data_IF_458167371274
#
_entry.id   IF_458167371274
#
_cell.length_a   1.000
_cell.length_b   1.000
_cell.length_c   1.000
_cell.angle_alpha   90.00
_cell.angle_beta   90.00
_cell.angle_gamma   90.00
#
_symmetry.space_group_name_H-M   'P 1'
#
loop_
_entity.id
_entity.type
_entity.pdbx_description
1 polymer ?
#
# COMPACT_ATOMS: atom_id res chain seq x y z
N UNK A 1 -43.12 21.12 15.49
CA UNK A 1 -42.70 22.03 14.47
C UNK A 1 -40.96 21.74 14.81
N UNK A 2 -40.31 20.73 15.07
CA UNK A 2 -38.77 20.85 15.57
C UNK A 2 -38.09 19.83 15.44
N UNK A 3 -37.91 18.43 14.17
CA UNK A 3 -37.29 17.63 14.14
C UNK A 3 -36.91 17.24 11.94
N UNK A 4 -36.20 18.47 12.38
CA UNK A 4 -36.01 18.41 10.52
C UNK A 4 -34.38 19.42 10.11
N UNK A 5 -33.95 19.67 11.31
CA UNK A 5 -32.45 20.68 11.43
C UNK A 5 -31.38 19.97 12.00
N UNK A 6 -30.77 18.90 11.92
CA UNK A 6 -30.00 18.16 12.09
C UNK A 6 -29.23 17.37 11.10
N UNK A 7 -29.35 17.33 10.03
CA UNK A 7 -28.93 16.47 8.88
C UNK A 7 -27.45 17.36 7.85
N UNK A 8 -27.35 18.82 8.20
CA UNK A 8 -27.15 19.75 7.35
C UNK A 8 -25.67 19.58 7.72
N UNK A 9 -25.17 18.98 8.48
CA UNK A 9 -23.37 19.12 8.48
C UNK A 9 -22.95 17.56 8.89
N UNK A 10 -23.46 16.45 8.33
CA UNK A 10 -22.40 15.34 8.13
C UNK A 10 -21.64 15.34 7.21
N UNK A 11 -20.44 16.16 7.18
CA UNK A 11 -19.56 15.54 5.44
C UNK A 11 -19.84 14.24 5.29
N UNK A 12 -19.88 13.58 4.26
CA UNK A 12 -20.04 12.22 3.94
C UNK A 12 -18.75 12.16 3.46
N UNK A 13 -18.41 11.39 4.35
CA UNK A 13 -16.67 10.90 3.81
C UNK A 13 -16.69 10.28 3.00
N UNK A 14 -15.89 11.29 1.67
CA UNK A 14 -15.91 10.89 0.03
C UNK A 14 -15.29 9.70 -0.17
N UNK A 15 -14.38 8.85 0.71
CA UNK A 15 -14.25 7.57 0.39
C UNK A 15 -14.38 6.85 1.56
N UNK A 16 -14.87 5.03 1.42
CA UNK A 16 -14.78 4.74 3.01
C UNK A 16 -13.42 4.10 3.31
N UNK A 17 -12.55 3.86 2.36
CA UNK A 17 -10.96 3.14 2.53
C UNK A 17 -10.30 3.46 1.63
N UNK A 18 -8.84 3.28 2.02
CA UNK A 18 -7.46 3.58 1.10
C UNK A 18 -7.76 3.14 -0.23
N UNK A 19 -8.20 1.64 -0.68
CA UNK A 19 -8.56 1.33 -1.98
C UNK A 19 -9.68 2.14 -2.93
N UNK A 20 -10.63 2.25 -2.16
CA UNK A 20 -11.33 3.25 -2.91
C UNK A 20 -10.56 4.53 -3.46
N UNK A 21 -10.28 4.87 -2.52
CA UNK A 21 -9.19 6.43 -2.41
C UNK A 21 -8.54 6.53 -3.85
N UNK A 22 -7.52 5.07 -3.67
CA UNK A 22 -6.08 5.22 -4.29
C UNK A 22 -6.81 4.66 -6.00
N UNK A 23 -7.95 3.80 -6.09
CA UNK A 23 -8.55 3.46 -7.33
C UNK A 23 -9.05 4.69 -7.88
N UNK A 24 -10.09 5.63 -6.93
CA UNK A 24 -10.80 6.53 -7.47
C UNK A 24 -9.92 7.84 -8.38
N UNK A 25 -8.49 7.92 -7.22
CA UNK A 25 -7.44 8.93 -7.88
C UNK A 25 -6.56 8.37 -9.16
N UNK A 26 -6.72 7.44 -9.20
CA UNK A 26 -5.90 6.55 -10.57
C UNK A 26 -6.90 6.72 -11.81
N UNK A 27 -8.09 6.64 -11.27
CA UNK A 27 -9.07 6.93 -12.51
C UNK A 27 -9.17 8.26 -12.91
N UNK A 28 -9.10 8.92 -12.43
CA UNK A 28 -9.06 10.78 -12.60
C UNK A 28 -7.60 11.35 -13.24
N UNK A 29 -6.71 10.36 -12.44
CA UNK A 29 -5.59 10.94 -13.27
C UNK A 29 -5.34 10.86 -14.70
N UNK A 30 -6.30 9.44 -15.45
CA UNK A 30 -6.53 8.96 -16.46
C UNK A 30 -7.76 10.18 -17.01
N UNK A 31 -8.18 10.98 -16.61
CA UNK A 31 -9.28 11.47 -16.84
C UNK A 31 -11.37 10.28 -17.11
N UNK A 32 -10.35 9.51 -16.49
CA UNK A 32 -11.53 8.20 -16.20
C UNK A 32 -13.09 8.44 -15.42
N UNK A 33 -14.04 7.94 -15.62
CA UNK A 33 -15.38 8.28 -14.73
C UNK A 33 -14.90 7.05 -13.42
N UNK A 34 -15.05 8.18 -11.99
CA UNK A 34 -14.66 7.17 -11.10
C UNK A 34 -16.62 7.70 -9.99
N UNK A 35 -17.14 7.75 -10.50
CA UNK A 35 -18.63 7.97 -9.49
C UNK A 35 -19.60 7.11 -9.48
N UNK A 36 -18.61 5.90 -10.08
CA UNK A 36 -19.73 4.22 -10.34
C UNK A 36 -18.22 3.16 -10.40
N UNK A 37 -17.91 2.83 -8.79
CA UNK A 37 -16.82 1.87 -8.68
C UNK A 37 -17.28 1.01 -7.51
N UNK A 38 -16.72 -0.42 -7.48
CA UNK A 38 -17.29 -1.54 -6.41
C UNK A 38 -15.64 -1.64 -5.88
N UNK A 39 -15.79 -1.80 -4.61
CA UNK A 39 -14.32 -2.67 -3.79
C UNK A 39 -14.34 -3.68 -3.11
N UNK A 40 -14.11 -4.79 -3.78
CA UNK A 40 -13.86 -5.88 -2.80
C UNK A 40 -12.19 -5.64 -2.22
N UNK A 41 -12.51 -5.38 -0.65
CA UNK A 41 -11.62 -5.01 -0.26
C UNK A 41 -10.80 -6.21 0.39
N UNK A 42 -11.61 -7.22 0.66
CA UNK A 42 -10.77 -8.80 0.91
C UNK A 42 -10.16 -9.67 0.03
N UNK A 43 -10.77 -9.69 -1.25
CA UNK A 43 -9.76 -10.11 -2.43
C UNK A 43 -8.92 -8.47 -2.93
N UNK A 44 -8.66 -7.83 -2.79
CA UNK A 44 -8.02 -6.47 -2.70
C UNK A 44 -8.33 -6.35 -4.20
N UNK A 45 -9.78 -6.35 -4.72
CA UNK A 45 -9.92 -6.25 -6.20
C UNK A 45 -10.83 -4.86 -6.77
N UNK A 46 -10.56 -4.15 -7.13
CA UNK A 46 -11.01 -2.91 -7.96
C UNK A 46 -12.16 -3.29 -8.72
N UNK A 47 -13.41 -2.36 -9.04
CA UNK A 47 -14.22 -2.53 -10.39
C UNK A 47 -14.43 -0.88 -10.83
N UNK A 48 -14.64 -0.47 -12.21
CA UNK A 48 -15.29 0.04 -12.86
C UNK A 48 -16.05 -0.43 -14.17
N UNK A 49 -16.78 0.56 -14.92
CA UNK A 49 -17.31 0.38 -15.95
C UNK A 49 -16.14 0.22 -17.20
N UNK A 50 -14.95 1.25 -16.98
CA UNK A 50 -13.79 1.21 -17.75
C UNK A 50 -12.67 0.04 -17.35
N UNK A 51 -12.24 -0.23 -16.86
CA UNK A 51 -11.30 -1.72 -16.05
C UNK A 51 -11.87 -2.82 -15.84
N UNK A 52 -13.37 -3.12 -15.44
CA UNK A 52 -13.72 -4.61 -15.28
C UNK A 52 -12.95 -4.74 -14.15
N UNK A 53 -12.83 -5.74 -13.49
CA UNK A 53 -11.75 -6.23 -11.92
C UNK A 53 -10.91 -6.38 -12.43
N UNK A 54 -10.04 -5.11 -11.64
CA UNK A 54 -8.65 -5.43 -11.42
C UNK A 54 -8.28 -5.72 -9.95
N UNK A 55 -7.00 -6.00 -9.41
CA UNK A 55 -6.11 -5.81 -8.56
C UNK A 55 -5.97 -4.39 -7.94
N UNK A 56 -6.00 -4.14 -6.74
CA UNK A 56 -5.44 -2.79 -6.23
C UNK A 56 -4.48 -2.31 -7.01
N UNK A 57 -4.96 -0.83 -7.26
CA UNK A 57 -4.63 0.16 -7.89
C UNK A 57 -3.71 1.46 -6.91
N UNK A 58 -2.42 1.52 -7.66
CA UNK A 58 -1.88 2.67 -7.03
C UNK A 58 -1.81 3.43 -7.81
N UNK A 59 -2.30 5.06 -7.49
CA UNK A 59 -2.14 6.38 -8.85
C UNK A 59 -0.68 6.41 -8.78
N UNK A 60 -0.59 7.02 -10.01
CA UNK A 60 0.81 7.18 -10.59
C UNK A 60 1.41 8.20 -9.96
N UNK A 61 0.74 9.44 -8.92
CA UNK A 61 1.51 9.98 -8.65
C UNK A 61 2.15 9.76 -6.90
N UNK A 62 1.88 8.59 -6.64
CA UNK A 62 2.84 8.01 -5.66
C UNK A 62 3.90 7.62 -6.04
N UNK A 63 3.82 7.07 -7.25
CA UNK A 63 5.01 6.54 -8.13
C UNK A 63 5.74 7.30 -8.64
N UNK A 64 5.28 8.40 -9.30
CA UNK A 64 6.54 9.78 -9.40
C UNK A 64 6.72 10.49 -8.81
N UNK A 65 6.36 10.14 -7.24
CA UNK A 65 7.25 10.62 -5.89
C UNK A 65 7.72 9.60 -5.61
N UNK A 66 7.83 8.58 -5.49
CA UNK A 66 8.39 7.54 -5.25
C UNK A 66 10.11 7.33 -6.26
N UNK A 67 9.65 7.30 -7.68
CA UNK A 67 10.76 7.41 -8.17
C UNK A 67 11.49 8.81 -8.48
N UNK A 68 11.25 9.67 -7.86
CA UNK A 68 12.34 10.99 -7.30
C UNK A 68 13.11 10.58 -6.06
N UNK A 69 12.97 9.05 -5.30
CA UNK A 69 13.28 9.15 -3.89
C UNK A 69 14.63 8.34 -4.09
N UNK A 70 15.85 8.52 -3.05
CA UNK A 70 17.26 7.53 -3.40
C UNK A 70 16.44 6.28 -3.34
N UNK A 71 17.78 5.66 -3.72
CA UNK A 71 17.35 4.11 -3.91
C UNK A 71 18.50 3.44 -3.57
N UNK A 72 19.57 3.85 -2.75
CA UNK A 72 20.51 3.52 -1.95
C UNK A 72 20.43 3.24 -1.15
N UNK A 73 20.54 1.74 -0.40
CA UNK A 73 20.08 1.54 0.67
C UNK A 73 20.89 1.89 1.64
N UNK A 74 20.67 1.79 2.79
CA UNK A 74 21.26 2.64 4.21
C UNK A 74 20.74 1.93 5.19
N UNK A 75 19.62 1.26 5.20
CA UNK A 75 19.48 0.32 6.15
C UNK A 75 18.70 -1.01 5.84
N UNK A 76 18.80 -1.89 6.76
CA UNK A 76 18.34 -3.60 6.44
C UNK A 76 16.66 -3.16 6.69
N UNK A 77 16.32 -2.70 8.07
CA UNK A 77 14.91 -3.05 7.89
C UNK A 77 13.56 -1.71 8.10
N UNK A 78 12.60 -1.74 7.89
CA UNK A 78 11.61 -0.19 8.22
C UNK A 78 10.52 -1.16 8.30
N UNK A 79 9.34 -0.95 9.58
CA UNK A 79 8.22 -0.64 9.25
C UNK A 79 7.68 0.57 10.29
N UNK A 80 6.68 1.28 9.99
CA UNK A 80 5.92 2.04 10.60
C UNK A 80 4.44 1.72 10.20
N UNK A 81 3.58 2.18 11.31
CA UNK A 81 2.59 1.61 11.16
C UNK A 81 1.77 0.88 12.54
N UNK A 82 0.62 0.49 12.43
CA UNK A 82 -0.19 0.18 13.41
C UNK A 82 0.01 -1.12 13.97
N UNK A 83 0.39 -1.56 14.95
CA UNK A 83 0.66 -2.55 15.27
C UNK A 83 -0.40 -3.36 16.60
N UNK A 84 -1.04 -4.28 16.12
CA UNK A 84 -1.92 -5.55 16.79
C UNK A 84 -1.09 -6.51 17.55
N UNK A 85 -1.73 -7.17 18.25
CA UNK A 85 -1.19 -8.39 19.00
C UNK A 85 -0.45 -9.16 18.14
N UNK A 86 -1.15 -9.75 17.07
CA UNK A 86 -0.66 -10.64 15.75
C UNK A 86 0.65 -10.11 14.77
N UNK A 87 0.81 -8.94 14.80
CA UNK A 87 2.24 -8.30 14.68
C UNK A 87 3.18 -7.94 15.40
N UNK A 88 3.04 -8.40 17.07
CA UNK A 88 4.67 -8.73 17.35
C UNK A 88 5.58 -8.84 17.41
N UNK A 89 5.83 -9.90 16.37
CA UNK A 89 7.44 -10.06 15.70
C UNK A 89 7.77 -9.12 15.02
N UNK A 90 6.95 -7.80 14.68
CA UNK A 90 7.81 -6.69 14.03
C UNK A 90 9.10 -6.36 14.80
N UNK A 91 8.71 -6.15 16.19
CA UNK A 91 8.95 -5.52 17.26
C UNK A 91 10.83 -6.13 17.89
N UNK A 92 11.29 -7.18 17.32
CA UNK A 92 12.77 -7.53 16.97
C UNK A 92 13.56 -7.18 15.74
N UNK A 93 13.06 -6.18 14.89
CA UNK A 93 13.33 -5.63 13.86
C UNK A 93 14.46 -4.35 14.02
N UNK A 94 15.02 -3.95 14.23
CA UNK A 94 15.93 -2.53 14.51
C UNK A 94 15.34 -1.24 13.57
N UNK A 95 13.91 -1.77 12.90
CA UNK A 95 13.62 -0.06 12.43
C UNK A 95 11.84 -0.41 11.97
N UNK A 96 11.65 -1.06 13.16
CA UNK A 96 10.05 -1.00 14.18
C UNK A 96 10.31 0.54 14.60
N UNK A 97 8.89 1.23 14.17
CA UNK A 97 7.94 2.24 14.67
C UNK A 97 6.61 2.18 14.72
N UNK A 98 6.19 2.37 15.99
CA UNK A 98 4.37 2.17 16.24
C UNK A 98 3.88 3.79 15.69
N UNK A 99 3.01 3.69 14.80
CA UNK A 99 2.19 5.22 14.51
C UNK A 99 0.68 4.07 14.28
N UNK A 100 -0.04 5.71 14.20
CA UNK A 100 -1.28 5.69 14.26
C UNK A 100 -1.59 6.59 12.98
N UNK A 101 -0.65 7.16 11.77
CA UNK A 101 -0.71 8.10 10.89
C UNK A 101 -1.68 7.37 10.18
N UNK A 102 -1.43 6.70 9.35
CA UNK A 102 -2.68 6.21 8.38
C UNK A 102 -3.48 5.74 9.05
N UNK A 103 -4.47 5.45 10.07
CA UNK A 103 -5.77 5.26 10.90
C UNK A 103 -5.88 6.76 11.32
N UNK A 104 -5.33 7.69 11.42
CA UNK A 104 -6.02 8.97 11.48
C UNK A 104 -6.60 9.60 10.42
N UNK A 105 -7.57 10.16 10.81
CA UNK A 105 -8.75 11.31 9.55
C UNK A 105 -8.43 11.79 8.91
N UNK A 106 -7.77 12.80 9.45
CA UNK A 106 -6.89 14.00 9.01
C UNK A 106 -5.69 13.65 7.77
N UNK A 107 -5.10 12.73 7.67
CA UNK A 107 -3.83 12.28 7.51
C UNK A 107 -3.92 10.63 6.56
N UNK A 108 -5.20 10.31 6.60
CA UNK A 108 -5.05 8.80 5.91
C UNK A 108 -5.02 8.51 4.45
N UNK A 109 -5.40 9.81 3.96
CA UNK A 109 -5.32 9.86 2.36
C UNK A 109 -4.75 11.09 2.13
N UNK A 110 -3.10 11.26 2.77
CA UNK A 110 -2.25 12.40 2.28
C UNK A 110 -0.88 11.28 2.43
N UNK A 111 0.17 11.63 1.00
CA UNK A 111 0.90 10.91 1.00
C UNK A 111 2.24 10.99 2.22
N UNK A 112 2.15 10.10 2.82
CA UNK A 112 3.29 10.61 3.84
C UNK A 112 4.78 10.47 3.31
N UNK A 113 4.96 11.38 2.55
CA UNK A 113 6.52 11.51 2.53
C UNK A 113 7.67 10.73 3.31
N UNK A 114 8.00 11.40 4.13
CA UNK A 114 8.64 10.67 5.19
C UNK A 114 9.00 9.24 5.14
N UNK A 115 7.41 8.76 5.37
CA UNK A 115 7.09 7.07 5.53
C UNK A 115 8.54 6.33 4.27
N UNK A 116 7.46 6.95 2.82
CA UNK A 116 8.54 6.58 1.43
C UNK A 116 9.92 6.96 1.42
N UNK A 117 10.19 8.19 1.93
CA UNK A 117 11.98 8.30 1.99
C UNK A 117 12.60 7.67 3.00
N UNK A 118 12.12 7.05 3.73
CA UNK A 118 12.91 6.35 4.85
C UNK A 118 12.61 4.38 4.05
N UNK A 119 11.67 4.01 3.58
CA UNK A 119 11.40 2.81 2.80
C UNK A 119 12.64 2.46 1.84
N UNK A 120 12.59 3.86 1.00
CA UNK A 120 13.02 3.77 -0.30
C UNK A 120 14.65 3.49 0.14
N UNK A 121 15.37 3.62 1.02
CA UNK A 121 16.34 3.31 1.41
C UNK A 121 16.76 1.91 2.57
N UNK A 122 15.50 1.31 2.59
CA UNK A 122 15.77 0.20 3.32
C UNK A 122 15.47 -1.12 2.01
N UNK A 123 16.52 -2.04 2.85
CA UNK A 123 16.42 -3.22 1.90
C UNK A 123 15.09 -4.15 2.50
N UNK A 124 14.85 -4.05 3.30
CA UNK A 124 13.47 -5.07 3.73
C UNK A 124 12.28 -4.24 4.40
N UNK A 125 11.72 -3.95 3.56
CA UNK A 125 10.03 -3.16 4.07
C UNK A 125 9.25 -4.63 4.76
N UNK A 126 9.48 -4.46 5.99
CA UNK A 126 8.44 -4.98 6.98
C UNK A 126 6.91 -5.08 6.89
N UNK A 127 6.16 -5.96 5.73
CA UNK A 127 5.18 -6.22 5.41
C UNK A 127 3.88 -7.25 5.98
N UNK A 128 3.69 -7.06 7.61
CA UNK A 128 2.65 -7.93 7.93
C UNK A 128 1.01 -7.80 6.98
N UNK A 129 0.22 -8.89 6.99
CA UNK A 129 -0.49 -8.74 6.56
C UNK A 129 -1.64 -8.20 7.34
N UNK A 130 -2.66 -7.41 6.92
CA UNK A 130 -4.35 -6.67 6.84
C UNK A 130 -5.31 -7.56 8.03
N UNK A 131 -6.13 -6.65 8.05
CA UNK A 131 -7.38 -7.78 8.28
C UNK A 131 -7.84 -8.41 6.96
N UNK A 132 -7.31 -8.11 5.72
CA UNK A 132 -7.08 -8.80 4.77
C UNK A 132 -5.86 -9.31 4.61
N UNK A 133 -5.73 -10.67 3.94
CA UNK A 133 -5.01 -11.31 3.57
C UNK A 133 -4.15 -10.77 2.14
N UNK A 134 -3.91 -9.50 2.45
CA UNK A 134 -3.01 -8.83 1.80
C UNK A 134 -2.68 -7.80 2.73
N UNK A 135 -1.40 -6.42 2.54
CA UNK A 135 -1.68 -5.17 2.66
C UNK A 135 -1.19 -4.10 1.78
N UNK A 136 -1.32 -3.41 1.95
CA UNK A 136 -0.35 -1.95 1.38
C UNK A 136 1.20 -2.05 1.53
N UNK A 137 1.71 -2.16 2.80
CA UNK A 137 2.63 -2.25 3.14
C UNK A 137 3.78 -3.21 1.96
N UNK A 138 3.18 -4.05 1.41
CA UNK A 138 3.81 -5.08 0.50
C UNK A 138 4.20 -4.80 -0.69
N UNK A 139 3.08 -3.64 -0.98
CA UNK A 139 2.89 -3.36 -2.56
C UNK A 139 4.31 -1.69 -2.51
N UNK A 140 4.14 -1.04 -1.05
CA UNK A 140 5.00 0.32 -0.66
C UNK A 140 6.55 0.20 -0.79
N UNK A 141 6.46 -1.39 -0.07
CA UNK A 141 8.24 -2.02 -0.02
C UNK A 141 8.36 -2.18 -1.20
N UNK A 142 7.45 -2.76 -2.73
CA UNK A 142 8.19 -3.30 -3.58
C UNK A 142 8.23 -1.77 -4.60
N UNK A 143 7.39 -0.98 -4.23
CA UNK A 143 6.87 0.60 -5.22
C UNK A 143 8.99 1.42 -4.92
N UNK A 144 9.27 0.95 -3.57
CA UNK A 144 10.64 1.36 -2.98
C UNK A 144 11.81 0.53 -3.10
N UNK A 145 11.36 -0.13 -4.34
CA UNK A 145 12.86 -1.08 -4.32
C UNK A 145 13.55 -1.74 -2.87
N UNK A 146 12.28 -1.85 -2.52
CA UNK A 146 12.91 -3.20 -0.76
C UNK A 146 12.26 -4.53 -1.08
N UNK A 147 12.47 -5.72 -0.69
CA UNK A 147 11.89 -6.58 -0.37
C UNK A 147 11.03 -6.67 0.37
N UNK A 148 9.96 -7.46 0.00
CA UNK A 148 8.67 -7.15 1.43
C UNK A 148 9.20 -8.44 1.96
N UNK A 149 8.76 -8.46 3.42
CA UNK A 149 8.96 -9.66 4.26
C UNK A 149 7.44 -9.68 5.11
N UNK A 150 7.10 -10.85 4.95
CA UNK A 150 5.90 -11.56 5.44
C UNK A 150 6.07 -12.12 6.59
N UNK A 151 4.79 -11.83 7.88
CA UNK A 151 4.83 -12.96 8.65
C UNK A 151 5.05 -14.40 8.37
N UNK A 152 5.88 -14.98 9.44
CA UNK A 152 5.90 -16.40 9.37
C UNK A 152 5.25 -17.55 8.18
N UNK A 153 3.75 -17.07 9.22
CA UNK A 153 2.71 -18.11 8.62
C UNK A 153 1.38 -17.18 7.88
N UNK A 154 2.09 -16.03 7.27
CA UNK A 154 1.09 -14.95 6.70
C UNK A 154 1.48 -15.39 5.34
N UNK A 155 -0.07 -15.44 4.87
CA UNK A 155 -0.48 -16.16 3.35
C UNK A 155 -1.11 -14.74 2.65
N UNK A 156 -0.19 -14.32 1.55
CA UNK A 156 -0.38 -13.15 1.18
C UNK A 156 -0.80 -13.38 -0.19
N UNK A 157 -2.35 -13.28 -0.76
CA UNK A 157 -2.87 -13.15 -2.18
C UNK A 157 -1.98 -12.98 -2.80
N UNK A 158 -0.99 -11.82 -3.00
CA UNK A 158 -0.42 -11.49 -3.94
C UNK A 158 0.58 -11.78 -4.11
N UNK A 159 1.77 -12.51 -3.11
CA UNK A 159 3.33 -12.91 -2.89
C UNK A 159 3.38 -13.64 -4.03
N UNK A 160 3.01 -14.69 -4.51
CA UNK A 160 3.10 -15.93 -5.15
C UNK A 160 3.89 -15.04 -6.56
N UNK A 161 3.49 -13.95 -7.14
CA UNK A 161 3.85 -12.75 -8.02
C UNK A 161 5.03 -12.35 -8.24
N UNK A 162 5.89 -12.24 -6.53
CA UNK A 162 6.77 -11.25 -6.49
C UNK A 162 7.99 -12.41 -5.75
N UNK A 163 9.10 -11.62 -5.38
CA UNK A 163 10.15 -12.04 -4.67
C UNK A 163 10.16 -11.81 -2.94
N UNK A 164 10.11 -12.38 -2.12
CA UNK A 164 9.39 -11.87 -0.72
C UNK A 164 10.25 -12.70 -0.05
N UNK A 165 10.41 -12.49 1.32
CA UNK A 165 11.02 -13.31 2.71
C UNK A 165 9.99 -13.29 3.64
N UNK A 166 10.42 -14.14 4.53
CA UNK A 166 9.58 -14.75 5.99
C UNK A 166 10.05 -14.14 7.22
N UNK A 167 9.67 -13.86 7.90
CA UNK A 167 9.84 -13.75 9.10
C UNK A 167 10.61 -15.06 9.72
N UNK A 168 11.59 -14.90 10.74
CA UNK A 168 12.64 -15.83 10.99
C UNK A 168 13.33 -16.34 10.24
N UNK A 169 13.96 -16.26 8.92
CA UNK A 169 14.56 -16.66 8.09
C UNK A 169 15.98 -15.72 7.60
N UNK A 170 17.05 -16.09 7.09
CA UNK A 170 17.80 -15.63 6.59
C UNK A 170 17.46 -14.46 5.45
N UNK A 171 17.88 -13.38 5.63
CA UNK A 171 17.49 -12.63 4.88
C UNK A 171 18.35 -11.69 3.85
N UNK A 172 18.74 -12.13 2.54
CA UNK A 172 19.71 -11.66 1.46
C UNK A 172 19.27 -10.41 0.83
N UNK A 173 19.68 -9.28 0.60
CA UNK A 173 19.86 -8.28 -0.40
C UNK A 173 19.83 -8.55 -1.69
N UNK A 174 19.06 -8.62 -2.48
CA UNK A 174 18.70 -8.78 -3.88
C UNK A 174 18.33 -8.09 -4.90
N UNK A 175 19.11 -6.98 -5.60
CA UNK A 175 18.51 -5.77 -5.92
C UNK A 175 18.17 -5.73 -7.34
N UNK A 176 18.29 -6.70 -8.40
CA UNK A 176 17.90 -7.30 -9.52
C UNK A 176 16.16 -8.19 -9.34
N UNK A 177 16.06 -8.89 -8.07
CA UNK A 177 14.96 -9.19 -7.85
C UNK A 177 13.67 -7.93 -7.38
N UNK A 178 14.34 -6.80 -6.53
CA UNK A 178 13.67 -5.52 -6.51
C UNK A 178 13.19 -4.69 -7.44
N UNK A 179 14.18 -4.85 -8.87
CA UNK A 179 13.77 -4.04 -9.96
C UNK A 179 12.61 -5.20 -10.55
N UNK A 180 12.50 -6.57 -10.70
CA UNK A 180 11.67 -7.42 -11.12
C UNK A 180 10.33 -7.56 -10.77
N UNK A 181 10.33 -7.07 -9.33
CA UNK A 181 9.02 -7.05 -8.66
C UNK A 181 8.55 -5.74 -8.79
N UNK A 182 9.15 -4.44 -9.01
CA UNK A 182 8.90 -3.42 -9.23
C UNK A 182 7.85 -3.09 -10.67
N UNK A 183 8.31 -3.93 -11.46
CA UNK A 183 8.06 -4.05 -13.26
C UNK A 183 6.84 -4.64 -13.25
N UNK A 184 6.93 -6.05 -12.28
CA UNK A 184 5.27 -6.62 -11.92
C UNK A 184 4.28 -6.06 -11.16
N UNK A 185 5.11 -4.89 -10.29
CA UNK A 185 4.44 -4.05 -9.78
C UNK A 185 3.03 -3.03 -10.72
N UNK A 186 4.13 -2.85 -11.61
CA UNK A 186 3.98 -1.26 -12.14
C UNK A 186 2.77 -2.03 -13.67
N UNK A 187 2.64 -3.42 -14.06
CA UNK A 187 1.60 -4.06 -14.54
C UNK A 187 0.82 -4.45 -14.15
N UNK A 188 0.80 -4.92 -12.64
CA UNK A 188 -0.42 -5.66 -12.30
C UNK A 188 -1.22 -4.24 -11.30
N UNK A 189 -0.31 -3.25 -10.68
CA UNK A 189 -1.20 -2.52 -9.60
C UNK A 189 -1.06 -1.03 -9.69
N UNK A 190 -1.11 -0.47 -11.30
CA UNK A 190 -1.09 0.48 -12.12
C UNK A 190 -2.47 0.43 -13.35
N UNK A 191 -2.84 1.40 -13.82
CA UNK A 191 -3.22 1.88 -14.64
C UNK A 191 -2.77 1.91 -15.78
N UNK A 192 -1.20 2.25 -15.69
CA UNK A 192 -0.32 2.72 -16.59
C UNK A 192 -0.99 1.75 -18.45
N UNK A 193 -1.29 0.67 -18.57
CA UNK A 193 -1.37 -0.30 -19.31
C UNK A 193 -2.52 0.69 -20.46
N UNK A 194 -3.76 2.01 -19.66
CA UNK A 194 -4.69 2.27 -20.02
C UNK A 194 -4.58 3.71 -20.80
N UNK A 195 -2.93 4.31 -20.83
CA UNK A 195 -2.63 5.36 -20.95
C UNK A 195 -2.75 5.50 -22.66
#
# INVERSE_FOLDING_TARGET
>A
MLHKFLSLFRSKRRYKNFQEYFFATALAELKLPNDDIEIDHYNGRCWSPKTDWVPVVFPEKIIAFVDQLPKKKLQDYFFRGFVSSNRKWLEKYPGFESSNYGRDRQTRFKLDEDYYRTLSVTRYGLAPIGDCPWSYRFFEAVMCHSIPVIGKDDQDIFAEDYVYLRDGTDHSYDSAACADNYQTFLKNHTLRHMR
#
